data_IF_710566590679
#
_entry.id   IF_710566590679
#
_cell.length_a   1.000
_cell.length_b   1.000
_cell.length_c   1.000
_cell.angle_alpha   90.00
_cell.angle_beta   90.00
_cell.angle_gamma   90.00
#
_symmetry.space_group_name_H-M   'P 1'
#
loop_
_entity.id
_entity.type
_entity.pdbx_description
1 polymer ?
#
# COMPACT_ATOMS: atom_id res chain seq x y z
N UNK A 1 -4.53 -4.54 26.99
CA UNK A 1 -3.82 -4.43 27.07
C UNK A 1 -3.64 -5.76 26.06
N UNK A 2 -3.15 -6.22 25.13
CA UNK A 2 -3.36 -7.88 24.59
C UNK A 2 -2.91 -8.95 25.69
N UNK A 3 -3.66 -9.19 26.46
CA UNK A 3 -3.27 -10.29 27.32
C UNK A 3 -3.56 -11.61 26.80
N UNK A 4 -2.75 -12.52 26.56
CA UNK A 4 -2.83 -13.74 26.73
C UNK A 4 -3.43 -14.41 25.14
N UNK A 5 -3.26 -14.23 24.12
CA UNK A 5 -3.09 -14.95 22.92
C UNK A 5 -1.48 -14.36 22.10
N UNK A 6 -0.76 -15.16 22.41
CA UNK A 6 0.44 -15.29 21.23
C UNK A 6 -0.38 -15.08 19.95
N UNK A 7 0.00 -13.86 19.35
CA UNK A 7 0.08 -12.87 17.94
C UNK A 7 1.57 -13.95 16.58
N UNK A 8 1.15 -15.01 16.05
CA UNK A 8 2.05 -15.30 15.15
C UNK A 8 2.69 -13.91 14.55
N UNK A 9 3.88 -13.94 14.35
CA UNK A 9 4.66 -12.60 13.38
C UNK A 9 5.01 -13.72 12.14
N UNK A 10 5.16 -12.80 11.56
CA UNK A 10 5.45 -13.29 10.03
C UNK A 10 7.18 -13.88 9.67
N UNK A 11 7.70 -15.10 9.72
CA UNK A 11 8.83 -15.57 10.33
C UNK A 11 9.82 -15.01 11.32
N UNK A 12 8.63 -15.27 12.65
CA UNK A 12 9.55 -14.85 13.94
C UNK A 12 9.71 -13.18 13.87
N UNK A 13 9.71 -12.24 12.88
CA UNK A 13 10.40 -11.07 12.44
C UNK A 13 9.40 -10.08 13.86
N UNK A 14 9.35 -8.79 13.84
CA UNK A 14 8.47 -8.08 14.66
C UNK A 14 7.24 -7.96 13.90
N UNK A 15 7.07 -8.31 12.76
CA UNK A 15 5.88 -7.94 11.68
C UNK A 15 4.74 -9.07 11.93
N UNK A 16 3.67 -8.24 11.92
CA UNK A 16 2.34 -8.85 11.92
C UNK A 16 1.61 -8.08 10.77
N UNK A 17 1.16 -9.56 10.31
CA UNK A 17 0.11 -9.22 8.92
C UNK A 17 -1.60 -9.01 9.19
N UNK A 18 -1.93 -7.60 9.53
CA UNK A 18 -3.51 -7.34 9.89
C UNK A 18 -4.47 -7.13 8.63
N UNK A 19 -5.49 -7.98 8.64
CA UNK A 19 -6.28 -8.13 8.09
C UNK A 19 -7.61 -7.35 8.23
N UNK A 20 -8.50 -6.67 8.00
CA UNK A 20 -9.17 -5.84 8.52
C UNK A 20 -10.44 -6.21 6.99
N UNK A 21 -11.84 -6.12 7.76
CA UNK A 21 -13.25 -6.12 6.79
C UNK A 21 -12.97 -5.56 5.52
N UNK A 22 -13.71 -6.03 4.49
CA UNK A 22 -14.24 -5.69 3.05
C UNK A 22 -14.86 -4.65 3.05
N UNK A 23 -15.81 -4.44 4.08
CA UNK A 23 -16.53 -3.04 4.02
C UNK A 23 -15.90 -1.87 4.31
N UNK A 24 -15.08 -2.28 5.98
CA UNK A 24 -15.26 -0.81 6.35
C UNK A 24 -14.14 -0.76 7.21
N UNK A 25 -13.00 0.03 7.84
CA UNK A 25 -12.26 0.21 8.86
C UNK A 25 -12.75 -0.06 10.10
N UNK A 26 -12.30 -1.03 11.14
CA UNK A 26 -13.09 -0.92 12.66
C UNK A 26 -13.29 0.63 13.49
N UNK A 27 -13.81 1.04 14.00
CA UNK A 27 -13.97 2.10 15.06
C UNK A 27 -12.73 2.18 15.23
N UNK A 28 -12.19 0.99 15.84
CA UNK A 28 -11.01 1.33 16.68
C UNK A 28 -9.79 0.96 16.02
N UNK A 29 -9.70 1.42 14.38
CA UNK A 29 -8.53 1.22 13.78
C UNK A 29 -7.28 1.45 14.02
N UNK A 30 -7.14 3.26 14.31
CA UNK A 30 -5.92 4.43 15.01
C UNK A 30 -5.40 3.43 16.04
N UNK A 31 -6.34 3.31 16.85
CA UNK A 31 -5.91 2.56 18.53
C UNK A 31 -5.56 1.39 18.22
N UNK A 32 -5.74 0.18 17.40
CA UNK A 32 -5.40 -0.75 17.54
C UNK A 32 -3.56 -0.70 16.44
N UNK A 33 -3.63 0.18 15.64
CA UNK A 33 -2.43 0.69 15.18
C UNK A 33 -1.15 0.42 16.03
N UNK A 34 -1.84 1.83 16.84
CA UNK A 34 -1.04 2.50 18.04
C UNK A 34 -0.70 1.43 19.22
N UNK A 35 -1.48 0.97 19.32
CA UNK A 35 -1.46 -0.66 20.39
C UNK A 35 -0.01 -1.29 19.97
N UNK A 36 -0.58 -1.91 18.66
CA UNK A 36 0.81 -2.81 17.81
C UNK A 36 2.11 -2.30 17.72
N UNK A 37 2.39 -0.70 17.56
CA UNK A 37 3.33 0.11 17.29
C UNK A 37 3.84 0.13 18.59
N UNK A 38 3.68 0.45 19.91
CA UNK A 38 3.73 0.20 21.48
C UNK A 38 4.19 -0.95 21.81
N UNK A 39 3.98 -1.56 21.16
CA UNK A 39 4.55 -3.12 21.63
C UNK A 39 5.49 -3.72 20.70
N UNK A 40 6.29 -2.64 20.30
CA UNK A 40 7.71 -2.97 19.24
C UNK A 40 7.35 -4.30 17.94
N UNK A 41 5.92 -4.17 17.56
CA UNK A 41 5.76 -5.07 16.64
C UNK A 41 5.37 -3.88 15.43
N UNK A 42 5.59 -4.43 14.39
CA UNK A 42 5.27 -3.35 12.74
C UNK A 42 4.18 -4.14 12.05
N UNK A 43 3.09 -3.51 12.46
CA UNK A 43 1.73 -3.67 11.47
C UNK A 43 2.35 -3.48 9.70
N UNK A 44 1.75 -4.50 9.17
CA UNK A 44 1.63 -4.40 7.84
C UNK A 44 0.36 -4.58 7.74
N UNK A 45 -0.70 -3.69 6.93
CA UNK A 45 -1.83 -3.85 6.49
C UNK A 45 -2.39 -4.42 5.06
N UNK A 46 -3.34 -5.55 5.64
CA UNK A 46 -3.19 -6.48 4.30
C UNK A 46 -4.22 -6.06 3.25
N UNK A 47 -3.98 -6.04 1.96
CA UNK A 47 -4.27 -5.74 1.00
C UNK A 47 -5.91 -4.76 1.06
N UNK A 48 -5.16 -3.44 1.19
CA UNK A 48 -6.37 -1.89 1.81
C UNK A 48 -7.03 -2.16 0.65
N UNK A 49 -6.45 -2.94 -0.89
CA UNK A 49 -6.94 -2.37 -2.35
C UNK A 49 -8.23 -2.71 -2.75
N UNK A 50 -8.84 -3.91 -1.28
CA UNK A 50 -10.05 -4.77 -1.50
C UNK A 50 -11.41 -3.85 -0.43
N UNK A 51 -10.73 -2.82 0.35
CA UNK A 51 -11.52 -2.43 1.36
C UNK A 51 -12.61 -1.22 0.33
N UNK A 52 -14.23 -1.52 0.61
CA UNK A 52 -14.94 -0.97 -0.49
C UNK A 52 -15.13 0.79 -0.08
N UNK A 53 -14.88 0.73 1.42
CA UNK A 53 -14.98 2.23 1.61
C UNK A 53 -14.27 3.23 1.11
N UNK A 54 -12.51 2.58 0.93
CA UNK A 54 -11.22 3.24 0.03
C UNK A 54 -11.62 3.45 -1.23
N UNK A 55 -12.47 2.52 -1.74
CA UNK A 55 -12.74 2.22 -3.27
C UNK A 55 -14.15 3.35 -3.34
N UNK A 56 -15.06 4.12 -2.68
CA UNK A 56 -15.88 4.21 -2.79
C UNK A 56 -15.64 6.25 -2.57
N UNK A 57 -14.92 6.05 -1.39
CA UNK A 57 -14.31 7.51 -0.92
C UNK A 57 -13.33 8.26 -1.10
N UNK A 58 -13.29 8.84 -2.28
CA UNK A 58 -12.07 9.25 -2.41
C UNK A 58 -11.10 9.91 -1.26
N UNK A 59 -10.08 9.75 -0.89
CA UNK A 59 -9.63 10.41 0.49
C UNK A 59 -9.36 9.93 1.71
N UNK A 60 -10.52 8.69 1.80
CA UNK A 60 -10.48 8.07 2.83
C UNK A 60 -9.64 6.86 3.80
N UNK A 61 -9.03 6.74 2.45
CA UNK A 61 -7.18 6.13 2.77
C UNK A 61 -6.85 7.02 3.32
N UNK A 62 -6.39 8.03 2.86
CA UNK A 62 -5.33 9.02 3.84
C UNK A 62 -5.84 9.75 4.33
N UNK A 63 -7.29 10.38 4.96
CA UNK A 63 -7.43 10.48 5.97
C UNK A 63 -7.72 9.35 7.48
N UNK A 64 -7.42 8.07 6.90
CA UNK A 64 -7.29 7.06 7.89
C UNK A 64 -6.35 6.39 8.09
N UNK A 65 -5.12 6.22 7.09
CA UNK A 65 -4.31 5.05 7.62
C UNK A 65 -3.03 6.00 7.44
N UNK A 66 -2.39 6.12 8.39
CA UNK A 66 -0.99 6.82 8.42
C UNK A 66 -0.15 6.83 7.22
N UNK A 67 0.42 7.73 6.63
CA UNK A 67 1.37 7.69 5.14
C UNK A 67 2.54 6.68 5.34
N UNK A 68 2.90 6.43 6.94
CA UNK A 68 4.20 5.76 7.27
C UNK A 68 3.65 4.56 6.96
N UNK A 69 2.20 4.26 7.61
CA UNK A 69 1.61 2.53 7.40
C UNK A 69 2.19 1.39 6.30
N UNK A 70 3.22 0.32 6.67
CA UNK A 70 3.54 -0.47 5.99
C UNK A 70 2.03 -1.03 5.30
N UNK A 71 1.89 -0.94 3.72
CA UNK A 71 0.54 -1.92 3.42
C UNK A 71 1.18 -2.96 2.16
N UNK A 72 0.26 -4.21 2.37
CA UNK A 72 0.54 -5.39 1.60
C UNK A 72 -0.51 -5.61 0.24
N UNK A 73 -0.22 -4.97 -1.05
CA UNK A 73 -1.17 -5.49 -2.18
C UNK A 73 -1.31 -6.55 -2.57
N UNK A 74 -2.45 -7.43 -3.03
CA UNK A 74 -2.55 -8.51 -3.97
C UNK A 74 -2.13 -8.57 -5.25
N UNK A 75 -1.15 -9.93 -5.51
CA UNK A 75 -0.98 -9.53 -6.72
C UNK A 75 -2.48 -10.00 -7.96
N UNK A 76 -2.88 -10.79 -7.39
CA UNK A 76 -4.63 -10.77 -8.09
C UNK A 76 -5.41 -9.70 -8.17
N UNK A 77 -5.18 -8.62 -7.27
CA UNK A 77 -5.82 -7.17 -7.33
C UNK A 77 -5.39 -6.17 -8.66
N UNK A 78 -4.25 -6.62 -8.65
CA UNK A 78 -3.36 -5.70 -9.68
C UNK A 78 -3.63 -5.85 -11.28
N UNK A 79 -3.72 -7.63 -11.47
CA UNK A 79 -4.14 -8.46 -12.41
C UNK A 79 -5.86 -8.46 -12.63
N UNK A 80 -6.32 -7.66 -11.99
CA UNK A 80 -7.93 -7.61 -12.34
C UNK A 80 -8.78 -8.68 -12.00
N UNK A 81 -8.43 -9.46 -11.23
CA UNK A 81 -8.76 -10.36 -11.01
C UNK A 81 -10.38 -10.46 -9.86
N UNK A 82 -10.45 -9.38 -8.93
CA UNK A 82 -11.64 -9.05 -8.34
C UNK A 82 -12.46 -7.55 -9.08
N UNK A 83 -12.13 -7.47 -9.92
CA UNK A 83 -12.78 -6.47 -10.75
C UNK A 83 -12.16 -4.95 -11.38
N UNK A 84 -12.25 -4.87 -11.98
CA UNK A 84 -11.58 -3.15 -13.10
C UNK A 84 -11.79 -2.02 -11.76
N UNK A 85 -13.01 -1.99 -10.81
CA UNK A 85 -12.48 -0.95 -9.87
C UNK A 85 -11.31 -1.30 -8.69
N UNK A 86 -11.40 -2.72 -8.59
CA UNK A 86 -10.09 -3.07 -7.12
C UNK A 86 -8.78 -2.86 -7.88
N UNK A 87 -9.02 -3.29 -9.55
CA UNK A 87 -7.15 -3.12 -9.97
C UNK A 87 -7.44 -1.89 -9.66
N UNK A 88 -8.19 -0.65 -10.57
CA UNK A 88 -7.52 0.44 -10.60
C UNK A 88 -6.99 1.27 -9.33
N UNK A 89 -7.68 0.89 -8.10
CA UNK A 89 -7.38 1.41 -6.78
C UNK A 89 -6.19 0.68 -6.40
N UNK A 90 -5.76 -0.35 -6.94
CA UNK A 90 -4.54 -1.12 -6.36
C UNK A 90 -3.43 -0.28 -7.08
N UNK A 91 -3.79 -0.44 -8.26
CA UNK A 91 -2.49 0.46 -9.05
C UNK A 91 -2.62 1.99 -8.88
N UNK A 92 -3.86 2.78 -8.24
CA UNK A 92 -3.67 4.08 -7.62
C UNK A 92 -2.61 3.97 -6.09
N UNK A 93 -2.76 2.42 -5.05
CA UNK A 93 -2.11 2.66 -4.17
C UNK A 93 -0.41 2.39 -4.41
N UNK A 94 0.18 1.71 -5.64
CA UNK A 94 1.06 1.52 -5.63
C UNK A 94 2.20 2.49 -6.27
N UNK A 95 0.91 3.63 -5.98
CA UNK A 95 2.18 5.20 -6.71
C UNK A 95 2.07 5.82 -5.33
N UNK A 96 1.55 5.33 -4.17
CA UNK A 96 1.62 5.61 -3.01
C UNK A 96 3.21 6.38 -2.31
N UNK A 97 3.80 7.12 -1.91
CA UNK A 97 5.07 7.45 -1.47
C UNK A 97 5.09 6.72 0.34
N UNK A 98 5.27 5.49 0.24
CA UNK A 98 4.61 4.55 1.46
C UNK A 98 5.18 2.66 1.27
N UNK A 99 5.78 2.37 2.48
CA UNK A 99 6.45 1.01 2.41
C UNK A 99 5.14 0.00 1.87
N UNK A 100 5.45 -0.36 0.42
CA UNK A 100 4.75 -1.57 0.11
C UNK A 100 5.21 -2.70 -0.48
N UNK A 101 4.97 -3.76 0.08
CA UNK A 101 4.31 -5.11 0.05
C UNK A 101 3.97 -5.72 -1.03
N UNK A 102 4.21 -6.68 -2.20
CA UNK A 102 3.64 -7.30 -3.15
C UNK A 102 3.55 -8.82 -2.55
N UNK A 103 2.39 -9.26 -2.51
CA UNK A 103 1.87 -10.79 -2.22
C UNK A 103 1.20 -11.63 -3.21
N UNK A 104 1.32 -12.82 -3.35
CA UNK A 104 -0.23 -13.42 -3.78
C UNK A 104 -1.48 -13.46 -3.42
N UNK A 105 -1.24 -13.30 -2.15
CA UNK A 105 -2.18 -13.95 -1.31
C UNK A 105 -2.94 -15.46 -1.68
N UNK A 106 -1.99 -16.11 -2.33
CA UNK A 106 -2.64 -17.59 -3.23
C UNK A 106 -3.46 -18.66 -2.32
N UNK A 107 -4.75 -18.81 -2.67
CA UNK A 107 -5.66 -19.81 -1.71
C UNK A 107 -5.70 -21.41 -2.43
N UNK A 108 -5.55 -21.29 -4.10
CA UNK A 108 -5.26 -22.63 -4.82
C UNK A 108 -4.56 -22.00 -6.27
N UNK A 109 -4.36 -23.17 -7.12
CA UNK A 109 -3.60 -22.72 -8.49
C UNK A 109 -4.64 -22.49 -9.49
N UNK A 110 -5.80 -22.74 -9.60
CA UNK A 110 -7.12 -22.26 -10.30
C UNK A 110 -7.87 -20.63 -9.99
N UNK A 111 -8.60 -20.47 -8.78
CA UNK A 111 -8.86 -18.83 -8.65
C UNK A 111 -8.16 -17.99 -8.41
N UNK A 112 -7.12 -18.71 -7.32
CA UNK A 112 -6.19 -17.32 -6.78
C UNK A 112 -4.69 -18.39 -6.56
N UNK A 113 -4.10 -18.11 -7.79
CA UNK A 113 -2.77 -18.31 -8.24
C UNK A 113 -1.05 -17.43 -7.96
N UNK A 114 -0.39 -18.11 -7.34
CA UNK A 114 0.88 -17.26 -7.35
C UNK A 114 1.62 -16.92 -8.77
N UNK A 115 1.12 -15.84 -8.66
CA UNK A 115 1.21 -14.85 -10.03
C UNK A 115 2.38 -13.18 -9.99
N UNK A 116 3.23 -14.20 -9.03
CA UNK A 116 4.15 -12.54 -8.74
C UNK A 116 4.97 -12.46 -9.94
N UNK A 117 5.24 -13.10 -10.64
CA UNK A 117 6.29 -12.91 -11.80
C UNK A 117 5.74 -11.97 -13.22
N UNK A 118 4.20 -12.03 -13.14
CA UNK A 118 3.75 -11.75 -14.01
C UNK A 118 3.53 -9.54 -13.52
N UNK A 119 3.13 -9.67 -11.97
CA UNK A 119 3.04 -8.53 -11.88
C UNK A 119 4.49 -7.94 -11.58
N UNK A 120 5.75 -8.61 -11.33
CA UNK A 120 6.66 -8.06 -11.38
C UNK A 120 7.22 -7.51 -12.84
N UNK A 121 6.90 -8.15 -13.45
CA UNK A 121 6.71 -7.56 -15.09
C UNK A 121 5.96 -6.62 -15.63
N UNK A 122 5.29 -6.77 -15.35
CA UNK A 122 4.38 -5.04 -15.26
C UNK A 122 4.54 -4.02 -14.18
N UNK A 123 4.84 -3.46 -13.16
CA UNK A 123 5.62 -3.03 -12.39
C UNK A 123 7.24 -2.66 -13.00
N UNK A 124 8.00 -3.18 -13.46
CA UNK A 124 9.00 -3.39 -14.44
C UNK A 124 8.99 -2.57 -15.41
N UNK A 125 8.11 -3.07 -16.18
CA UNK A 125 7.35 -2.16 -17.64
C UNK A 125 6.93 -0.60 -17.06
N UNK A 126 5.89 -0.65 -16.29
CA UNK A 126 5.26 0.54 -16.14
C UNK A 126 6.50 1.90 -15.05
N UNK A 127 7.07 1.44 -14.41
CA UNK A 127 7.94 1.92 -13.04
C UNK A 127 9.42 1.93 -13.13
N UNK A 128 9.45 0.57 -13.95
CA UNK A 128 11.43 0.30 -14.05
C UNK A 128 11.49 -0.99 -12.86
N UNK A 129 12.53 -2.00 -13.33
CA UNK A 129 12.89 -2.74 -12.44
C UNK A 129 13.10 -2.94 -11.11
N UNK A 130 13.97 -1.29 -10.51
CA UNK A 130 14.27 -0.69 -9.15
C UNK A 130 13.05 -0.90 -8.22
N UNK A 131 11.95 -0.15 -9.17
CA UNK A 131 10.73 -0.02 -7.95
C UNK A 131 10.43 -1.44 -7.73
N UNK A 132 10.05 -2.39 -9.09
CA UNK A 132 9.21 -3.70 -9.23
C UNK A 132 10.35 -4.29 -7.97
N UNK A 133 11.71 -4.48 -7.81
CA UNK A 133 12.13 -5.33 -6.96
C UNK A 133 12.03 -4.70 -5.47
N UNK A 134 12.07 -3.15 -5.28
CA UNK A 134 11.84 -3.16 -3.85
C UNK A 134 10.48 -3.52 -3.46
N UNK A 135 9.37 -3.69 -4.19
CA UNK A 135 8.17 -4.18 -3.66
C UNK A 135 7.52 -5.49 -3.65
N UNK A 136 8.15 -6.27 -4.84
CA UNK A 136 8.29 -7.65 -4.46
C UNK A 136 9.27 -8.69 -4.21
N UNK A 137 10.41 -8.09 -3.65
CA UNK A 137 11.26 -9.09 -3.33
C UNK A 137 12.36 -8.08 -2.30
N UNK A 138 12.69 -6.78 -1.92
CA UNK A 138 13.40 -6.53 -1.28
C UNK A 138 12.59 -6.11 0.23
N UNK A 139 11.30 -5.57 0.01
CA UNK A 139 10.39 -5.43 1.01
C UNK A 139 10.36 -6.34 1.89
N UNK A 140 9.60 -7.53 0.83
CA UNK A 140 9.02 -8.93 1.11
C UNK A 140 10.62 -9.42 1.94
N UNK A 141 11.77 -9.48 1.48
CA UNK A 141 12.75 -10.45 2.30
C UNK A 141 12.81 -9.37 3.63
N UNK A 142 13.06 -8.17 3.69
CA UNK A 142 13.10 -7.17 4.82
C UNK A 142 12.30 -7.26 5.87
N UNK A 143 10.82 -7.63 5.91
CA UNK A 143 9.95 -8.46 6.62
C UNK A 143 10.32 -9.85 7.41
N UNK A 144 10.74 -11.03 6.22
CA UNK A 144 11.72 -12.00 6.78
C UNK A 144 12.74 -11.77 7.79
N UNK A 145 13.45 -11.15 7.07
CA UNK A 145 15.02 -10.44 7.98
C UNK A 145 14.89 -9.59 9.00
N UNK A 146 13.20 -9.55 9.55
CA UNK A 146 13.55 -8.29 10.70
C UNK A 146 13.97 -6.83 10.46
N UNK A 147 14.34 -6.55 9.30
CA UNK A 147 14.82 -4.95 8.70
C UNK A 147 13.69 -4.49 8.19
N UNK A 148 14.24 -2.89 8.12
CA UNK A 148 13.03 -1.63 7.97
C UNK A 148 12.99 -1.65 6.66
N UNK A 149 11.39 -1.47 6.10
CA UNK A 149 11.26 -1.21 4.69
C UNK A 149 11.48 -0.20 3.91
N UNK A 150 11.82 -0.48 2.67
CA UNK A 150 11.97 0.98 1.71
C UNK A 150 10.57 1.45 1.07
N UNK A 151 10.75 2.64 0.60
CA UNK A 151 10.18 3.29 0.39
C UNK A 151 10.06 3.37 -1.67
N UNK A 152 9.38 2.90 -2.39
CA UNK A 152 9.74 3.08 -4.05
C UNK A 152 9.24 4.19 -4.89
N UNK A 153 10.34 5.16 -4.34
CA UNK A 153 10.50 6.20 -5.16
C UNK A 153 10.16 6.40 -6.25
N UNK A 154 9.01 6.77 -6.76
CA UNK A 154 8.20 7.20 -8.22
C UNK A 154 9.46 8.47 -8.78
N UNK A 155 9.84 8.50 -9.63
CA UNK A 155 10.18 9.67 -10.03
C UNK A 155 8.97 10.31 -10.54
N UNK A 156 8.30 11.85 -10.08
CA UNK A 156 7.05 12.25 -9.94
C UNK A 156 6.96 12.92 -11.33
N UNK A 157 5.95 12.11 -12.35
CA UNK A 157 5.70 13.41 -13.34
C UNK A 157 5.80 14.53 -12.48
N UNK A 158 6.12 16.54 -13.54
CA UNK A 158 5.90 17.56 -13.37
C UNK A 158 4.16 17.68 -13.00
N UNK A 159 4.23 18.22 -12.20
CA UNK A 159 2.71 18.75 -11.88
C UNK A 159 1.81 19.12 -13.28
N UNK A 160 1.06 18.72 -14.07
CA UNK A 160 0.66 18.89 -15.22
C UNK A 160 0.53 21.07 -15.58
N UNK A 161 1.12 21.36 -16.27
CA UNK A 161 1.01 22.84 -16.18
C UNK A 161 -0.89 23.41 -16.01
N UNK A 162 -1.09 24.40 -15.74
CA UNK A 162 -2.39 24.71 -15.44
C UNK A 162 -2.69 24.91 -16.93
N UNK A 163 -3.78 24.29 -17.65
CA UNK A 163 -3.96 25.05 -18.65
C UNK A 163 -5.05 25.86 -18.48
N UNK A 164 -4.84 26.99 -19.46
CA UNK A 164 -5.61 28.28 -19.20
C UNK A 164 -5.05 29.19 -18.54
N UNK A 165 -5.06 30.51 -18.98
CA UNK A 165 -4.73 31.61 -18.42
C UNK A 165 -5.14 32.40 -17.31
N UNK A 166 -6.31 31.70 -17.00
CA UNK A 166 -7.15 32.33 -14.99
C UNK A 166 -6.29 31.27 -13.99
N UNK A 167 -5.90 29.67 -14.74
CA UNK A 167 -5.11 28.95 -13.86
C UNK A 167 -4.04 29.02 -13.39
N UNK A 168 -2.90 29.71 -14.71
CA UNK A 168 -1.60 30.29 -14.49
C UNK A 168 -1.62 31.27 -13.83
N UNK A 169 -2.39 32.31 -13.44
CA UNK A 169 -2.61 33.44 -12.61
C UNK A 169 -2.85 32.94 -11.57
N UNK A 170 -3.91 31.64 -10.76
CA UNK A 170 -4.28 31.40 -9.54
C UNK A 170 -2.62 30.50 -9.28
N UNK A 171 -2.09 30.15 -9.71
CA UNK A 171 -1.01 29.46 -9.35
C UNK A 171 0.69 30.17 -9.07
N UNK A 172 0.32 31.92 -9.70
CA UNK A 172 1.25 32.70 -9.44
C UNK A 172 0.86 33.30 -8.60
N UNK A 173 -0.24 33.56 -8.41
CA UNK A 173 -0.87 34.57 -7.14
C UNK A 173 -0.78 33.64 -5.92
N UNK A 174 -1.12 32.50 -5.37
CA UNK A 174 -1.28 31.82 -4.47
C UNK A 174 -0.33 31.10 -3.97
N UNK A 175 1.12 31.41 -4.70
CA UNK A 175 2.60 30.84 -4.22
C UNK A 175 2.32 29.16 -4.27
N UNK A 176 3.88 28.56 -3.95
CA UNK A 176 4.24 27.15 -4.20
C UNK A 176 3.80 27.03 -2.87
N UNK A 177 2.68 26.12 -2.39
CA UNK A 177 3.06 25.47 -0.68
C UNK A 177 4.51 25.30 -0.87
N UNK A 178 4.95 25.32 0.18
CA UNK A 178 6.55 24.99 0.43
C UNK A 178 6.07 23.67 0.91
N UNK A 179 7.27 22.85 -0.11
CA UNK A 179 7.03 21.40 0.72
C UNK A 179 7.95 20.55 1.80
N UNK A 180 7.13 20.43 2.39
CA UNK A 180 8.25 19.83 3.96
C UNK A 180 7.95 18.05 4.11
#
# INVERSE_FOLDING_TARGET
PLTHKKVLTLNDSRTVLLEFPFTQLPIRFKELIFQVRMANIMPLMAHPERCQMFIQEPGSFEANVEPDLPIQINTTSLMGGFGEKIQNYAWKLVEEDRPIVIASDAHNAKSRPPILSEVHAALTEKYGEEIANIMCRDNPRAVIENKGLRIARMKRKPAPEPKGFRARLKRLIIGRPEQY
#
